data_IF_768013957021
#
_entry.id   IF_768013957021
#
_cell.length_a   1.000
_cell.length_b   1.000
_cell.length_c   1.000
_cell.angle_alpha   90.00
_cell.angle_beta   90.00
_cell.angle_gamma   90.00
#
_symmetry.space_group_name_H-M   'P 1'
#
loop_
_entity.id
_entity.type
_entity.pdbx_description
1 polymer ?
#
# COMPACT_ATOMS: atom_id res chain seq x y z
N UNK A 1 -7.18 0.47 -23.10
CA UNK A 1 -7.93 1.45 -22.75
C UNK A 1 -6.33 2.10 -21.80
N UNK A 2 -7.26 3.39 -21.05
CA UNK A 2 -5.75 4.02 -20.33
C UNK A 2 -6.09 3.93 -18.75
N UNK A 3 -4.78 3.17 -18.24
CA UNK A 3 -4.77 2.93 -16.79
C UNK A 3 -5.26 4.54 -15.88
N UNK A 4 -6.24 4.17 -15.19
CA UNK A 4 -7.23 5.37 -14.86
C UNK A 4 -6.16 6.15 -14.05
N UNK A 5 -5.97 7.12 -13.78
CA UNK A 5 -4.68 8.01 -12.64
C UNK A 5 -5.64 7.49 -11.13
N UNK A 6 -6.61 7.23 -10.87
CA UNK A 6 -7.16 6.88 -9.79
C UNK A 6 -6.52 5.28 -9.42
N UNK A 7 -6.10 4.46 -10.01
CA UNK A 7 -5.64 3.26 -10.22
C UNK A 7 -3.70 3.49 -9.92
N UNK A 8 -3.17 4.53 -10.25
CA UNK A 8 -1.60 4.83 -10.40
C UNK A 8 -1.59 5.53 -8.87
N UNK A 9 -2.52 6.09 -8.29
CA UNK A 9 -2.59 6.57 -6.73
C UNK A 9 -3.20 5.36 -5.99
N UNK A 10 -3.54 4.13 -6.16
CA UNK A 10 -4.01 3.39 -5.38
C UNK A 10 -2.55 2.44 -5.45
N UNK A 11 -2.02 2.18 -6.38
CA UNK A 11 -0.46 1.69 -6.30
C UNK A 11 0.35 2.20 -5.43
N UNK A 12 0.53 3.73 -5.51
CA UNK A 12 1.49 4.10 -4.80
C UNK A 12 1.14 4.49 -3.57
N UNK A 13 -0.28 3.94 -3.07
CA UNK A 13 -0.92 4.01 -1.63
C UNK A 13 -0.23 2.69 -1.34
N UNK A 14 -0.75 1.53 -2.10
CA UNK A 14 0.37 0.37 -1.19
C UNK A 14 1.38 -0.01 -1.31
N UNK A 15 2.17 0.84 -2.01
CA UNK A 15 3.78 1.34 -1.62
C UNK A 15 3.84 2.14 -0.27
N UNK A 16 3.51 3.50 -0.57
CA UNK A 16 3.63 3.54 0.85
C UNK A 16 2.65 3.19 2.15
N UNK A 17 2.42 2.28 2.35
CA UNK A 17 1.78 1.42 3.04
C UNK A 17 2.74 0.19 3.75
N UNK A 18 3.06 -0.06 2.59
CA UNK A 18 4.55 -1.16 2.91
C UNK A 18 5.88 -0.39 3.28
N UNK A 19 6.07 0.72 2.57
CA UNK A 19 7.29 1.29 3.23
C UNK A 19 7.05 1.84 4.93
N UNK A 20 5.59 2.65 5.54
CA UNK A 20 4.99 2.75 6.51
C UNK A 20 5.71 1.31 7.81
N UNK A 21 5.03 0.05 7.06
CA UNK A 21 5.18 -0.99 7.99
C UNK A 21 6.62 -1.13 8.16
N UNK A 22 7.44 -1.29 7.03
CA UNK A 22 8.98 -1.64 6.91
C UNK A 22 10.07 -0.48 7.56
N UNK A 23 9.42 0.73 7.95
CA UNK A 23 10.02 1.87 8.72
C UNK A 23 9.50 1.74 10.08
N UNK A 24 8.54 1.35 10.46
CA UNK A 24 7.83 1.16 11.65
C UNK A 24 8.52 -0.01 12.83
N UNK A 25 9.05 -1.01 11.59
CA UNK A 25 9.65 -2.39 12.26
C UNK A 25 10.87 -1.91 12.57
N UNK A 26 11.92 -1.07 11.19
CA UNK A 26 13.35 -1.05 11.58
C UNK A 26 13.16 -0.02 12.91
N UNK A 27 12.15 1.22 13.30
CA UNK A 27 12.50 2.21 13.87
C UNK A 27 12.29 1.47 15.42
N UNK A 28 11.30 0.62 15.57
CA UNK A 28 10.69 -0.26 16.66
C UNK A 28 11.94 -0.75 17.19
N UNK A 29 13.25 -1.50 16.45
CA UNK A 29 13.82 -2.25 16.82
C UNK A 29 14.95 -1.51 17.13
N UNK A 30 14.99 -0.04 16.69
CA UNK A 30 15.62 0.80 16.84
C UNK A 30 15.81 1.95 17.78
N UNK A 31 14.62 1.26 18.72
CA UNK A 31 14.30 2.63 19.69
C UNK A 31 15.12 3.14 20.64
N UNK A 32 15.36 4.03 21.45
CA UNK A 32 16.38 4.43 22.55
C UNK A 32 15.45 4.69 23.87
N UNK A 33 14.05 5.00 23.40
CA UNK A 33 13.17 5.68 24.55
C UNK A 33 11.49 4.54 23.93
N UNK A 34 10.52 5.07 25.43
CA UNK A 34 9.14 4.10 24.78
C UNK A 34 8.31 5.26 24.19
N UNK A 35 8.59 6.50 24.01
CA UNK A 35 8.35 7.22 23.15
C UNK A 35 8.56 7.26 21.70
N UNK A 36 9.74 6.77 21.39
CA UNK A 36 9.75 6.28 19.89
C UNK A 36 8.96 4.73 19.40
N UNK A 37 8.94 3.84 20.67
CA UNK A 37 8.10 2.77 20.58
C UNK A 37 6.61 2.97 19.95
N UNK A 38 5.63 4.28 21.19
CA UNK A 38 4.76 4.44 20.69
C UNK A 38 4.49 4.92 19.46
N UNK A 39 5.27 5.89 18.78
CA UNK A 39 4.92 6.30 17.59
C UNK A 39 5.61 5.28 16.49
N UNK A 40 6.51 3.93 16.57
CA UNK A 40 6.50 3.79 15.60
C UNK A 40 5.13 1.86 16.00
N UNK A 41 4.80 1.83 16.93
CA UNK A 41 3.54 1.33 17.10
C UNK A 41 2.34 2.13 16.18
N UNK A 42 1.99 3.56 16.35
CA UNK A 42 0.83 3.71 15.21
C UNK A 42 1.34 4.11 14.01
N UNK A 43 2.97 4.23 13.53
CA UNK A 43 2.95 3.96 12.45
C UNK A 43 2.56 2.71 11.39
N UNK A 44 3.43 1.57 12.63
CA UNK A 44 2.55 0.00 12.38
C UNK A 44 0.89 -0.41 11.70
N UNK A 45 0.28 0.09 12.97
CA UNK A 45 -1.01 0.00 12.32
C UNK A 45 -1.49 0.74 11.87
N UNK A 46 -1.45 2.07 11.58
CA UNK A 46 -1.57 3.13 10.52
C UNK A 46 -1.37 2.22 8.76
N UNK A 47 -0.05 1.64 8.97
CA UNK A 47 0.95 1.32 7.76
C UNK A 47 -0.63 -0.31 7.10
N UNK A 48 -0.68 -0.61 8.16
CA UNK A 48 -1.41 -1.87 8.07
C UNK A 48 -2.81 -1.67 7.50
N UNK A 49 -3.53 -0.85 8.28
CA UNK A 49 -5.04 -0.49 7.84
C UNK A 49 -5.30 0.24 6.35
N UNK A 50 -3.80 1.23 6.26
CA UNK A 50 -3.91 1.61 4.81
C UNK A 50 -4.29 0.43 3.74
N UNK A 51 -2.91 -0.42 3.99
CA UNK A 51 -2.74 -1.18 3.14
C UNK A 51 -3.99 -2.17 2.65
N UNK A 52 -4.57 -2.64 3.89
CA UNK A 52 -6.17 -3.43 3.65
C UNK A 52 -6.75 -2.31 3.38
N UNK A 53 -6.86 -1.25 3.44
CA UNK A 53 -8.46 -0.34 2.68
C UNK A 53 -8.03 -0.22 0.85
N UNK A 54 -6.41 -0.08 0.60
CA UNK A 54 -6.12 0.32 -0.97
C UNK A 54 -6.20 -1.27 -1.49
N UNK A 55 -5.96 -2.38 -0.92
CA UNK A 55 -6.02 -3.49 -1.29
C UNK A 55 -7.59 -3.97 -1.63
N UNK A 56 -8.15 -3.49 -0.91
CA UNK A 56 -9.36 -3.71 -0.84
C UNK A 56 -10.42 -2.88 -1.96
N UNK A 57 -9.96 -1.75 -1.82
CA UNK A 57 -10.23 -0.52 -3.23
C UNK A 57 -9.62 -1.57 -4.77
N UNK A 58 -8.24 -1.69 -4.71
CA UNK A 58 -8.33 -2.23 -5.66
C UNK A 58 -8.69 -3.62 -6.47
N UNK A 59 -9.20 -4.11 -5.48
CA UNK A 59 -10.13 -5.49 -5.68
C UNK A 59 -11.36 -5.20 -6.59
N UNK A 60 -11.86 -3.82 -5.88
CA UNK A 60 -13.68 -3.74 -6.55
C UNK A 60 -12.94 -3.27 -7.47
N UNK A 61 -11.72 -2.54 -7.80
CA UNK A 61 -11.68 -1.75 -9.38
C UNK A 61 -11.70 -2.82 -10.36
N UNK A 62 -11.00 -3.98 -9.82
CA UNK A 62 -10.55 -5.42 -10.59
C UNK A 62 -12.22 -5.50 -11.25
N UNK A 63 -12.93 -6.23 -9.97
CA UNK A 63 -14.68 -6.09 -10.02
C UNK A 63 -15.34 -5.60 -11.13
N UNK A 64 -15.08 -4.16 -10.85
CA UNK A 64 -16.32 -3.41 -12.01
C UNK A 64 -15.09 -3.67 -13.26
N UNK A 65 -14.01 -4.10 -13.68
CA UNK A 65 -13.65 -4.36 -15.04
C UNK A 65 -13.09 -2.74 -15.39
N UNK A 66 -12.47 -2.61 -13.88
CA UNK A 66 -11.71 -0.98 -14.43
C UNK A 66 -10.38 -0.90 -14.46
N UNK A 67 -9.90 -1.98 -13.76
CA UNK A 67 -7.94 -2.58 -13.75
C UNK A 67 -7.78 -3.06 -14.89
N UNK A 68 -6.93 -2.40 -15.71
CA UNK A 68 -6.64 -3.41 -16.87
C UNK A 68 -5.31 -3.87 -16.57
N UNK A 69 -5.55 -5.71 -16.77
CA UNK A 69 -4.03 -5.87 -16.78
C UNK A 69 -3.64 -5.60 -18.06
N UNK A 70 -2.47 -5.07 -17.84
CA UNK A 70 -1.39 -4.70 -18.56
C UNK A 70 -0.29 -5.89 -19.19
N UNK A 71 -1.30 -7.26 -19.29
CA UNK A 71 -0.90 -8.60 -19.97
C UNK A 71 -1.62 -8.81 -21.43
N UNK A 72 -1.43 -7.99 -22.34
CA UNK A 72 -1.72 -8.49 -23.39
C UNK A 72 -0.37 -8.31 -24.67
N UNK A 73 0.42 -8.70 -23.81
CA UNK A 73 1.78 -8.58 -24.75
C UNK A 73 1.72 -9.64 -25.94
N UNK A 74 1.48 -9.31 -27.22
CA UNK A 74 1.60 -9.79 -28.60
C UNK A 74 1.78 -11.13 -28.87
N UNK A 75 0.34 -11.35 -29.21
CA UNK A 75 0.50 -12.43 -30.68
C UNK A 75 1.23 -12.14 -31.32
N UNK A 76 2.24 -12.44 -32.01
CA UNK A 76 2.67 -13.15 -33.14
C UNK A 76 3.33 -13.95 -33.20
#
# INVERSE_FOLDING_TARGET
MLKKKCDINLVQTIELAQQMIALAQTGYEQREDPGCGVLYGILLDSGYRLLDLAQKERQAHMQKGWWENSDKKENK
#
